data_IF_273672051615
#
_entry.id   IF_273672051615
#
_cell.length_a   1.000
_cell.length_b   1.000
_cell.length_c   1.000
_cell.angle_alpha   90.00
_cell.angle_beta   90.00
_cell.angle_gamma   90.00
#
_symmetry.space_group_name_H-M   'P 1'
#
loop_
_entity.id
_entity.type
_entity.pdbx_description
1 polymer ?
#
# COMPACT_ATOMS: atom_id res chain seq x y z
N UNK A 1 -40.66 -46.01 -14.06
CA UNK A 1 -39.58 -46.84 -13.84
C UNK A 1 -38.28 -45.66 -13.91
N UNK A 2 -37.66 -44.53 -13.38
CA UNK A 2 -36.73 -43.74 -13.04
C UNK A 2 -34.92 -44.50 -13.17
N UNK A 3 -34.71 -44.33 -14.39
CA UNK A 3 -33.45 -45.58 -14.37
C UNK A 3 -32.52 -44.24 -13.87
N UNK A 4 -31.86 -44.62 -12.43
CA UNK A 4 -31.03 -43.76 -11.83
C UNK A 4 -29.41 -44.22 -12.79
N UNK A 5 -29.56 -43.32 -13.30
CA UNK A 5 -27.90 -43.10 -13.95
C UNK A 5 -26.43 -42.97 -12.92
N UNK A 6 -26.02 -43.66 -11.95
CA UNK A 6 -25.15 -43.70 -11.32
C UNK A 6 -24.21 -43.27 -12.28
N UNK A 7 -23.13 -42.17 -11.45
CA UNK A 7 -21.87 -41.99 -12.01
C UNK A 7 -21.15 -43.27 -12.08
N UNK A 8 -19.72 -43.16 -13.15
CA UNK A 8 -19.02 -43.93 -13.37
C UNK A 8 -17.84 -43.98 -12.71
N UNK A 9 -17.41 -45.23 -11.68
CA UNK A 9 -16.05 -44.88 -10.91
C UNK A 9 -14.41 -43.87 -12.08
N UNK A 10 -14.46 -43.93 -13.38
CA UNK A 10 -13.92 -44.25 -13.82
C UNK A 10 -14.30 -42.63 -13.93
N UNK A 11 -15.51 -42.11 -14.38
CA UNK A 11 -15.51 -40.22 -14.67
C UNK A 11 -15.33 -39.51 -13.15
N UNK A 12 -15.21 -40.36 -12.09
CA UNK A 12 -14.71 -40.31 -10.84
C UNK A 12 -13.39 -39.63 -10.67
N UNK A 13 -12.69 -40.46 -11.02
CA UNK A 13 -11.41 -40.77 -10.99
C UNK A 13 -11.13 -39.56 -12.17
N UNK A 14 -11.61 -40.00 -13.36
CA UNK A 14 -10.42 -38.63 -13.92
C UNK A 14 -10.80 -37.27 -13.79
N UNK A 15 -11.81 -36.87 -13.23
CA UNK A 15 -12.14 -35.52 -12.59
C UNK A 15 -11.08 -35.26 -11.64
N UNK A 16 -11.22 -36.24 -10.50
CA UNK A 16 -9.76 -35.64 -9.61
C UNK A 16 -8.65 -35.61 -10.18
N UNK A 17 -8.27 -36.47 -10.89
CA UNK A 17 -6.81 -36.21 -11.98
C UNK A 17 -6.50 -34.77 -12.75
N UNK A 18 -7.73 -34.52 -13.07
CA UNK A 18 -7.77 -33.44 -14.19
C UNK A 18 -7.68 -32.31 -12.57
N UNK A 19 -8.46 -32.22 -11.79
CA UNK A 19 -8.43 -30.82 -10.72
C UNK A 19 -7.02 -31.01 -9.98
N UNK A 20 -6.11 -32.34 -9.88
CA UNK A 20 -5.12 -32.72 -9.41
C UNK A 20 -4.08 -31.96 -10.05
N UNK A 21 -4.45 -32.20 -11.56
CA UNK A 21 -3.46 -31.26 -12.19
C UNK A 21 -3.07 -30.01 -12.43
N UNK A 22 -4.34 -29.38 -12.24
CA UNK A 22 -4.81 -28.05 -12.63
C UNK A 22 -4.65 -27.43 -11.37
N UNK A 23 -4.88 -27.99 -9.96
CA UNK A 23 -4.11 -27.48 -8.96
C UNK A 23 -2.74 -27.07 -8.54
N UNK A 24 -1.92 -28.28 -9.09
CA UNK A 24 -0.57 -28.15 -8.84
C UNK A 24 0.20 -27.31 -9.90
N UNK A 25 -0.79 -26.50 -11.18
CA UNK A 25 -0.22 -25.85 -11.74
C UNK A 25 -0.70 -23.92 -11.62
N UNK A 26 -1.56 -24.37 -10.97
CA UNK A 26 -2.63 -23.11 -10.57
C UNK A 26 -2.23 -22.09 -9.32
N UNK A 27 -2.00 -23.07 -8.03
CA UNK A 27 -1.74 -22.77 -7.03
C UNK A 27 -0.16 -21.62 -7.18
N UNK A 28 0.88 -22.36 -7.36
CA UNK A 28 2.02 -21.49 -7.43
C UNK A 28 1.90 -20.14 -8.63
N UNK A 29 1.31 -19.92 -9.22
CA UNK A 29 0.66 -18.78 -10.30
C UNK A 29 -0.27 -18.11 -9.18
N UNK A 30 -1.35 -18.42 -8.78
CA UNK A 30 -1.65 -17.33 -7.64
C UNK A 30 -1.04 -17.13 -6.62
N UNK A 31 -0.15 -17.64 -5.95
CA UNK A 31 0.85 -17.27 -5.00
C UNK A 31 1.57 -16.04 -5.31
N UNK A 32 2.12 -15.89 -6.57
CA UNK A 32 2.78 -14.96 -7.39
C UNK A 32 2.33 -13.69 -7.57
N UNK A 33 1.05 -13.89 -8.06
CA UNK A 33 -0.22 -12.74 -8.85
C UNK A 33 -0.82 -11.92 -7.10
N UNK A 34 -0.61 -12.32 -6.34
CA UNK A 34 -0.72 -11.53 -5.06
C UNK A 34 0.52 -10.88 -4.46
N UNK A 35 1.26 -11.90 -4.43
CA UNK A 35 2.82 -10.92 -3.92
C UNK A 35 2.75 -9.51 -4.98
N UNK A 36 2.46 -9.88 -6.35
CA UNK A 36 2.85 -8.57 -7.27
C UNK A 36 1.46 -7.39 -7.10
N UNK A 37 0.90 -7.92 -6.92
CA UNK A 37 -0.24 -7.39 -6.47
C UNK A 37 -0.36 -6.21 -5.39
N UNK A 38 0.67 -6.65 -4.21
CA UNK A 38 0.58 -6.15 -3.20
C UNK A 38 2.35 -4.80 -3.08
N UNK A 39 3.18 -5.24 -3.89
CA UNK A 39 4.56 -5.08 -4.50
C UNK A 39 3.95 -3.26 -5.38
N UNK A 40 2.76 -3.77 -6.19
CA UNK A 40 2.32 -2.36 -7.05
C UNK A 40 1.52 -1.63 -6.52
N UNK A 41 0.35 -2.11 -5.49
CA UNK A 41 -0.17 -1.53 -4.08
C UNK A 41 0.63 -0.91 -3.25
N UNK A 42 2.21 -1.20 -2.70
CA UNK A 42 2.90 -0.13 -2.07
C UNK A 42 3.52 0.61 -3.17
N UNK A 43 3.84 0.61 -4.37
CA UNK A 43 4.58 1.06 -5.39
C UNK A 43 3.66 2.40 -5.62
N UNK A 44 2.24 2.32 -5.74
CA UNK A 44 1.22 2.87 -5.85
C UNK A 44 1.27 4.05 -4.39
N UNK A 45 1.02 3.26 -3.56
CA UNK A 45 0.93 4.18 -2.41
C UNK A 45 2.69 4.94 -1.66
N UNK A 46 3.69 4.41 -2.42
CA UNK A 46 5.05 5.30 -2.40
C UNK A 46 4.67 6.88 -3.31
N UNK A 47 4.52 6.30 -4.43
CA UNK A 47 3.97 7.92 -5.69
C UNK A 47 2.81 8.35 -5.08
N UNK A 48 1.72 8.64 -4.42
CA UNK A 48 0.65 9.04 -3.93
C UNK A 48 1.51 9.77 -2.64
N UNK A 49 2.19 9.57 -1.78
CA UNK A 49 2.93 9.89 -0.70
C UNK A 49 3.65 11.06 -1.35
N UNK A 50 4.51 10.50 -2.32
CA UNK A 50 5.31 11.45 -2.56
C UNK A 50 4.51 12.64 -3.23
N UNK A 51 4.05 12.32 -3.95
CA UNK A 51 2.76 13.55 -4.72
C UNK A 51 2.35 14.43 -3.71
N UNK A 52 1.60 13.52 -2.90
CA UNK A 52 0.79 14.64 -1.80
C UNK A 52 1.68 15.74 -0.80
N UNK A 53 2.92 15.42 -0.31
CA UNK A 53 3.74 15.99 -0.03
C UNK A 53 4.31 16.91 -0.79
N UNK A 54 4.83 16.63 -1.88
CA UNK A 54 5.52 17.74 -2.66
C UNK A 54 4.11 18.82 -3.33
N UNK A 55 2.91 18.63 -3.01
CA UNK A 55 1.57 18.95 -3.73
C UNK A 55 1.55 20.10 -2.47
N UNK A 56 1.86 19.76 -1.12
CA UNK A 56 0.86 19.75 -0.05
C UNK A 56 2.53 20.89 0.64
N UNK A 57 3.37 20.90 0.44
CA UNK A 57 4.53 21.94 0.55
C UNK A 57 4.44 23.09 -0.60
N UNK A 58 3.99 22.79 -1.76
CA UNK A 58 3.73 23.80 -2.64
C UNK A 58 2.96 24.72 -2.46
N UNK A 59 1.50 24.37 -2.18
CA UNK A 59 0.20 25.00 -1.53
C UNK A 59 0.99 25.77 0.01
N UNK A 60 1.55 25.46 1.22
CA UNK A 60 2.24 25.90 1.81
C UNK A 60 3.06 27.15 1.87
N UNK A 61 3.89 27.21 0.69
CA UNK A 61 4.73 28.08 0.74
C UNK A 61 3.43 29.25 -0.71
N UNK A 62 2.85 28.84 -1.16
CA UNK A 62 1.67 29.49 -1.73
C UNK A 62 0.86 30.71 -0.64
N UNK A 63 0.61 30.25 0.33
CA UNK A 63 -0.51 30.57 1.31
C UNK A 63 0.14 31.36 2.48
N UNK A 64 1.29 31.47 2.16
CA UNK A 64 2.35 32.55 3.36
C UNK A 64 2.60 31.13 4.59
N UNK A 65 2.76 30.15 4.43
CA UNK A 65 3.16 29.68 5.58
C UNK A 65 2.38 29.22 6.58
N UNK A 66 0.90 28.77 6.28
CA UNK A 66 0.03 28.70 7.32
C UNK A 66 0.39 26.93 7.99
N UNK A 67 -0.17 27.17 9.62
CA UNK A 67 0.44 26.39 10.10
C UNK A 67 -0.76 24.95 9.24
N UNK A 68 -2.10 25.01 9.15
CA UNK A 68 -2.49 24.09 8.21
C UNK A 68 -3.40 24.56 7.44
N UNK A 69 -4.05 23.57 6.46
CA UNK A 69 -5.06 24.20 5.33
C UNK A 69 -5.35 23.22 5.01
N UNK A 70 -6.84 23.26 4.26
CA UNK A 70 -7.81 22.27 3.75
C UNK A 70 -7.09 21.94 2.23
N UNK A 71 -7.14 20.87 1.84
CA UNK A 71 -6.53 20.50 0.35
C UNK A 71 -7.75 19.17 0.15
N UNK A 72 -8.40 19.41 -1.11
CA UNK A 72 -9.39 18.54 -1.34
C UNK A 72 -10.39 18.14 -0.64
N UNK A 73 -10.44 18.69 0.54
CA UNK A 73 -11.31 18.57 1.69
C UNK A 73 -11.05 17.51 2.68
N UNK A 74 -9.47 17.76 2.80
CA UNK A 74 -8.47 17.41 3.86
C UNK A 74 -7.95 17.95 4.65
N UNK A 75 -8.01 17.98 5.78
CA UNK A 75 -7.19 18.93 6.89
C UNK A 75 -6.02 18.80 6.75
N UNK A 76 -4.86 19.44 6.19
CA UNK A 76 -3.41 19.02 6.31
C UNK A 76 -2.90 20.39 7.67
N UNK A 77 -1.82 19.04 8.31
CA UNK A 77 -1.43 20.07 9.43
C UNK A 77 0.14 20.22 8.99
N UNK A 78 0.71 21.24 8.60
CA UNK A 78 2.27 21.55 8.20
C UNK A 78 3.00 21.52 9.72
N UNK A 79 4.55 20.97 8.92
CA UNK A 79 5.63 21.49 10.32
C UNK A 79 6.28 22.70 9.81
N UNK A 80 5.47 23.71 9.86
CA UNK A 80 6.14 24.96 10.09
C UNK A 80 7.51 25.45 10.24
N UNK A 81 8.21 24.74 11.36
CA UNK A 81 9.45 25.00 11.77
C UNK A 81 10.60 23.87 11.16
N UNK A 82 10.03 22.72 10.86
CA UNK A 82 11.05 21.93 9.42
C UNK A 82 10.42 22.00 8.22
N UNK A 83 10.00 23.43 7.40
CA UNK A 83 10.32 23.52 5.92
C UNK A 83 8.99 22.94 5.38
N UNK A 84 7.89 22.87 6.06
CA UNK A 84 6.70 23.05 5.87
C UNK A 84 5.73 21.86 4.64
N UNK A 85 6.31 21.16 5.50
CA UNK A 85 5.77 19.37 4.58
C UNK A 85 4.70 19.40 5.56
N UNK A 86 3.67 18.29 5.19
CA UNK A 86 2.77 17.43 5.81
C UNK A 86 3.44 16.81 6.79
N UNK A 87 2.46 16.73 7.99
CA UNK A 87 3.13 15.94 9.18
C UNK A 87 2.52 14.54 9.08
N UNK A 88 3.33 13.45 9.68
CA UNK A 88 2.87 12.16 9.66
C UNK A 88 1.59 11.98 9.73
N UNK A 89 0.50 12.53 10.68
CA UNK A 89 -0.71 12.31 10.51
C UNK A 89 -1.60 12.71 9.39
N UNK A 90 -0.89 13.62 8.46
CA UNK A 90 -1.96 14.35 7.81
C UNK A 90 -1.44 13.81 6.05
N UNK A 91 -0.10 13.21 5.92
CA UNK A 91 0.39 12.44 4.74
C UNK A 91 -0.66 11.86 4.14
N UNK A 92 -1.20 10.59 4.79
CA UNK A 92 -1.82 9.22 4.64
C UNK A 92 -3.31 9.87 3.86
N UNK A 93 -4.10 10.66 4.85
CA UNK A 93 -5.31 10.56 4.16
C UNK A 93 -5.25 11.57 3.41
N UNK A 94 -4.29 12.68 3.09
CA UNK A 94 -3.91 13.62 1.99
C UNK A 94 -3.36 12.89 0.20
N UNK A 95 -2.70 11.25 0.53
CA UNK A 95 -2.32 11.00 -0.53
C UNK A 95 -3.78 9.60 -0.91
N UNK A 96 -4.58 10.10 -0.39
CA UNK A 96 -6.14 8.89 -0.70
C UNK A 96 -5.84 7.72 0.13
N UNK A 97 -5.27 7.67 1.24
CA UNK A 97 -4.72 6.38 1.89
C UNK A 97 -5.41 6.11 2.54
N UNK A 98 -6.39 4.74 3.36
CA UNK A 98 -7.26 4.72 4.30
C UNK A 98 -7.05 3.58 4.65
N UNK A 99 -7.81 3.35 5.71
CA UNK A 99 -7.92 1.79 5.98
C UNK A 99 -8.40 0.70 5.21
N UNK A 100 -9.30 1.04 4.07
CA UNK A 100 -10.17 0.57 3.56
C UNK A 100 -9.11 -0.64 2.60
N UNK A 101 -8.03 0.44 1.77
CA UNK A 101 -7.00 -0.24 1.17
C UNK A 101 -5.57 -0.69 1.99
N UNK A 102 -4.83 0.15 3.18
CA UNK A 102 -3.96 0.00 3.70
C UNK A 102 -3.99 -0.19 5.15
N UNK A 103 -2.75 -1.19 5.96
CA UNK A 103 -2.88 -0.51 7.19
C UNK A 103 -1.98 0.18 7.33
N UNK A 104 -2.07 1.86 8.31
CA UNK A 104 -1.67 2.95 8.76
C UNK A 104 -1.52 2.32 9.87
N UNK A 105 0.04 2.88 10.33
CA UNK A 105 0.72 2.69 11.40
C UNK A 105 1.42 3.87 12.13
N UNK A 106 1.74 4.25 13.05
CA UNK A 106 2.79 5.28 13.17
C UNK A 106 3.93 4.31 14.06
N UNK A 107 5.22 4.77 13.51
CA UNK A 107 6.39 4.48 14.13
C UNK A 107 7.28 5.69 14.30
N UNK A 108 7.19 6.02 15.59
CA UNK A 108 7.91 7.28 16.28
C UNK A 108 7.42 8.29 15.47
N UNK A 109 8.27 9.21 14.84
CA UNK A 109 7.37 10.26 13.88
C UNK A 109 7.01 10.10 12.31
N UNK A 110 7.77 8.94 12.17
CA UNK A 110 7.17 8.25 10.88
C UNK A 110 5.67 7.51 10.57
N UNK A 111 5.00 7.76 9.41
CA UNK A 111 3.96 7.40 9.06
C UNK A 111 4.37 6.27 7.93
N UNK A 112 4.03 4.87 8.59
CA UNK A 112 4.10 3.44 7.68
C UNK A 112 2.73 3.31 6.94
N UNK A 113 2.89 3.07 5.88
CA UNK A 113 1.37 2.25 5.24
C UNK A 113 2.06 0.96 4.76
N UNK A 114 1.50 -0.03 5.12
CA UNK A 114 0.88 -1.43 4.14
C UNK A 114 -0.23 -2.19 3.78
N UNK A 115 0.07 -2.48 2.41
CA UNK A 115 -1.00 -3.02 1.97
C UNK A 115 -1.74 -3.83 2.62
N UNK A 116 -3.10 -3.80 2.46
CA UNK A 116 -4.01 -4.91 3.62
C UNK A 116 -3.53 -6.18 2.91
N UNK A 117 -3.54 -6.97 3.39
CA UNK A 117 -3.05 -8.68 3.46
C UNK A 117 -1.54 -8.89 3.26
N UNK A 118 -0.67 -7.85 3.32
CA UNK A 118 0.79 -7.72 3.00
C UNK A 118 0.80 -8.06 4.98
N UNK A 119 2.14 -8.40 5.39
CA UNK A 119 2.79 -8.79 6.78
C UNK A 119 3.74 -7.34 6.97
N UNK A 120 3.15 -7.39 8.04
CA UNK A 120 3.76 -5.59 8.78
C UNK A 120 5.25 -6.00 8.26
N UNK A 121 6.01 -5.11 8.28
CA UNK A 121 7.31 -4.88 7.45
C UNK A 121 7.79 -5.70 6.21
N UNK A 122 6.99 -5.86 5.38
CA UNK A 122 6.60 -6.13 3.91
C UNK A 122 5.82 -5.59 3.58
N UNK A 123 6.80 -4.93 2.07
CA UNK A 123 6.19 -3.90 1.13
C UNK A 123 5.51 -2.37 1.95
N UNK A 124 6.07 -2.25 3.07
CA UNK A 124 5.92 -0.85 3.83
C UNK A 124 6.36 0.26 2.62
N UNK A 125 6.07 1.47 2.78
CA UNK A 125 6.02 2.76 2.47
C UNK A 125 6.15 3.68 3.79
N UNK A 126 7.50 4.17 4.31
CA UNK A 126 7.71 4.92 5.30
C UNK A 126 7.60 6.53 5.11
N UNK A 127 7.43 7.39 5.48
CA UNK A 127 7.07 9.07 5.38
C UNK A 127 7.47 9.12 6.96
N UNK A 128 8.98 10.19 6.74
CA UNK A 128 9.12 11.03 7.86
C UNK A 128 8.96 12.18 7.43
N UNK A 129 8.22 12.77 8.18
CA UNK A 129 8.66 14.55 7.82
C UNK A 129 9.90 14.87 8.20
N UNK A 130 10.43 16.15 7.85
CA UNK A 130 11.77 16.49 7.76
C UNK A 130 11.97 16.99 8.95
N UNK A 131 13.31 17.01 10.00
CA UNK A 131 13.57 17.36 10.79
C UNK A 131 14.60 18.75 11.38
N UNK A 132 14.55 19.51 9.80
CA UNK A 132 14.84 20.53 10.00
C UNK A 132 14.55 21.70 8.53
N UNK A 133 14.98 22.68 8.82
CA UNK A 133 14.12 23.89 7.69
C UNK A 133 15.07 23.32 6.28
N UNK A 134 14.80 23.96 5.37
CA UNK A 134 14.58 22.53 4.03
C UNK A 134 14.83 21.93 3.82
N UNK A 135 14.88 20.91 4.48
CA UNK A 135 14.83 19.49 3.66
C UNK A 135 13.80 18.77 3.64
N UNK A 136 13.87 17.85 2.43
CA UNK A 136 12.47 17.29 2.20
C UNK A 136 12.16 15.83 3.31
N UNK A 137 11.19 15.63 3.05
CA UNK A 137 10.69 14.65 4.08
C UNK A 137 11.41 13.11 3.42
N UNK A 138 11.89 12.32 4.44
CA UNK A 138 12.69 11.18 3.76
C UNK A 138 11.13 10.06 3.51
N UNK A 139 11.20 9.63 2.30
CA UNK A 139 9.99 8.76 2.05
C UNK A 139 11.15 7.28 1.63
N UNK A 140 10.80 6.06 2.23
CA UNK A 140 11.54 4.97 1.82
C UNK A 140 10.49 3.44 1.86
N UNK A 141 10.53 2.35 1.46
CA UNK A 141 10.19 1.76 1.34
C UNK A 141 10.86 0.01 2.25
N UNK A 142 10.26 -0.41 2.58
CA UNK A 142 10.61 -1.62 3.41
C UNK A 142 9.86 -2.87 3.09
N UNK A 143 10.64 -3.85 2.36
CA UNK A 143 12.14 -4.20 2.18
C UNK A 143 12.88 -2.89 0.27
N UNK A 144 13.99 -2.42 0.82
CA UNK A 144 14.13 -1.56 -0.37
C UNK A 144 15.37 -1.99 -1.05
N UNK A 145 15.32 -2.43 -2.62
CA UNK A 145 13.98 -1.81 -3.18
C UNK A 145 12.79 -3.13 -3.01
N UNK A 146 11.70 -2.04 -3.41
CA UNK A 146 10.72 -3.50 -3.73
C UNK A 146 10.77 -4.76 -4.80
N UNK A 147 10.71 -6.20 -4.20
CA UNK A 147 10.44 -7.21 -5.03
C UNK A 147 9.93 -8.35 -5.16
N UNK A 148 9.50 -8.63 -6.22
CA UNK A 148 8.92 -10.08 -6.13
C UNK A 148 9.31 -10.71 -5.07
N UNK A 149 8.49 -11.56 -4.22
CA UNK A 149 8.82 -12.45 -3.63
C UNK A 149 9.48 -12.01 -2.28
N UNK A 150 9.65 -10.73 -1.72
CA UNK A 150 10.08 -10.03 -0.43
C UNK A 150 8.58 -9.19 -0.28
N UNK A 151 8.00 -9.07 -1.32
CA UNK A 151 6.22 -8.84 -1.01
C UNK A 151 5.32 -10.16 -1.48
#
# INVERSE_FOLDING_TARGET
>A
MNKQTGFTLIELIMVIVILGILAATALPRFANLQGDARMASANAALGSISSAATIAHAQWLLRNQPASAVIEGVTVTYDANNGGYPDAGSIAPLAGITAANYQIAASGTAQVVTPNGAAQGSCTVSYTPPTGANLPPTIVTVPSPLVPGNC
#
